data_IF_893657269164
#
_entry.id   IF_893657269164
#
_cell.length_a   1.000
_cell.length_b   1.000
_cell.length_c   1.000
_cell.angle_alpha   90.00
_cell.angle_beta   90.00
_cell.angle_gamma   90.00
#
_symmetry.space_group_name_H-M   'P 1'
#
loop_
_entity.id
_entity.type
_entity.pdbx_description
1 polymer ?
#
# COMPACT_ATOMS: atom_id res chain seq x y z
N UNK A 1 2.47 11.38 -3.98
CA UNK A 1 1.69 11.24 -4.83
C UNK A 1 2.17 12.10 -6.12
N UNK A 2 2.40 11.92 -7.37
CA UNK A 2 2.22 12.18 -8.63
C UNK A 2 1.52 10.99 -9.19
N UNK A 3 0.19 11.27 -8.99
CA UNK A 3 -1.07 11.21 -10.16
C UNK A 3 -0.38 11.41 -11.34
N UNK A 4 -0.05 11.72 -12.58
CA UNK A 4 -0.02 11.55 -13.50
C UNK A 4 -1.66 12.28 -14.07
N UNK A 5 -1.86 13.48 -14.58
CA UNK A 5 -2.89 14.13 -15.04
C UNK A 5 -4.13 12.55 -15.47
N UNK A 6 -5.24 12.25 -14.48
CA UNK A 6 -5.98 11.47 -15.16
C UNK A 6 -6.17 11.42 -16.75
N UNK A 7 -5.97 10.64 -17.40
CA UNK A 7 -6.23 10.77 -19.07
C UNK A 7 -7.58 10.32 -19.35
N UNK A 8 -8.42 11.03 -20.50
CA UNK A 8 -9.51 11.08 -20.56
C UNK A 8 -10.65 11.11 -19.86
N UNK A 9 -10.64 12.36 -18.60
CA UNK A 9 -11.36 12.94 -18.09
C UNK A 9 -11.39 14.80 -18.28
N UNK A 10 -12.74 14.95 -18.11
CA UNK A 10 -12.64 16.07 -18.76
C UNK A 10 -12.68 17.54 -17.67
N UNK A 11 -12.99 16.88 -16.22
CA UNK A 11 -12.41 17.78 -15.08
C UNK A 11 -12.18 17.03 -14.18
N UNK A 12 -11.66 17.62 -13.06
CA UNK A 12 -11.20 17.07 -11.61
C UNK A 12 -12.02 17.42 -10.70
N UNK A 13 -12.54 16.94 -9.61
CA UNK A 13 -12.92 17.22 -8.54
C UNK A 13 -12.12 16.47 -7.24
N UNK A 14 -11.42 17.11 -6.29
CA UNK A 14 -9.98 17.50 -5.60
C UNK A 14 -11.01 17.62 -4.44
N UNK A 15 -10.84 16.85 -2.85
CA UNK A 15 -11.34 16.85 -1.88
C UNK A 15 -10.68 16.83 -0.45
N UNK A 16 -10.38 17.68 0.33
CA UNK A 16 -9.53 17.46 1.45
C UNK A 16 -9.53 18.14 2.58
N UNK A 17 -9.30 17.83 3.59
CA UNK A 17 -8.99 18.48 4.62
C UNK A 17 -7.41 18.85 5.26
N UNK A 18 -7.55 19.78 5.80
CA UNK A 18 -5.76 20.55 6.44
C UNK A 18 -4.15 19.20 6.23
N UNK A 19 -4.63 18.15 6.50
CA UNK A 19 -3.77 17.13 5.99
C UNK A 19 -3.58 16.31 4.54
N UNK A 20 -4.77 17.16 4.15
CA UNK A 20 -4.33 16.92 2.43
C UNK A 20 -3.90 18.02 2.13
N UNK A 21 -3.98 18.91 2.26
CA UNK A 21 -3.22 20.39 1.78
C UNK A 21 -2.04 20.30 1.10
N UNK A 22 -0.97 19.26 1.45
CA UNK A 22 0.09 19.63 0.89
C UNK A 22 0.22 19.35 -0.40
N UNK A 23 -0.33 17.72 -0.72
CA UNK A 23 -1.05 16.82 -1.40
C UNK A 23 -1.50 17.85 -2.68
N UNK A 24 -3.01 18.63 -2.65
CA UNK A 24 -3.53 19.10 -2.86
C UNK A 24 -2.93 20.01 -3.56
N UNK A 25 -2.00 21.33 -2.53
CA UNK A 25 -1.21 22.13 -3.33
C UNK A 25 -0.17 21.68 -4.18
N UNK A 26 0.95 20.61 -3.96
CA UNK A 26 1.41 20.28 -5.26
C UNK A 26 0.56 19.57 -6.22
N UNK A 27 -0.64 18.91 -6.34
CA UNK A 27 -1.13 18.59 -7.59
C UNK A 27 -1.63 19.98 -8.51
N UNK A 28 -2.39 20.47 -7.36
CA UNK A 28 -2.92 21.86 -8.38
C UNK A 28 -1.27 22.77 -8.95
N UNK A 29 0.29 22.63 -8.48
CA UNK A 29 0.90 23.56 -9.32
C UNK A 29 1.25 22.29 -10.48
N UNK A 30 1.53 21.31 -10.18
CA UNK A 30 1.51 20.25 -11.41
C UNK A 30 0.46 20.16 -12.93
N UNK A 31 -0.46 20.65 -12.21
CA UNK A 31 -1.97 20.57 -13.17
C UNK A 31 -1.10 21.37 -14.71
N UNK A 32 -1.78 20.79 -15.77
CA UNK A 32 -1.65 21.54 -17.04
C UNK A 32 -2.87 22.58 -16.90
N UNK A 33 -2.25 23.43 -17.88
CA UNK A 33 -2.90 24.59 -18.05
C UNK A 33 -4.05 24.46 -19.07
N UNK A 34 -5.06 24.39 -18.18
CA UNK A 34 -6.39 24.87 -18.90
C UNK A 34 -7.33 23.32 -18.22
N UNK A 35 -6.65 22.73 -17.39
CA UNK A 35 -7.65 21.81 -16.61
C UNK A 35 -8.52 22.22 -16.28
N UNK A 36 -9.61 22.04 -15.95
CA UNK A 36 -10.88 22.30 -15.20
C UNK A 36 -10.74 21.11 -13.84
N UNK A 37 -10.54 22.21 -12.59
CA UNK A 37 -11.03 21.77 -11.42
C UNK A 37 -12.17 22.21 -10.43
N UNK A 38 -12.44 21.55 -9.82
CA UNK A 38 -13.56 21.93 -8.70
C UNK A 38 -12.46 21.34 -7.01
N UNK A 39 -12.01 22.18 -6.00
CA UNK A 39 -11.09 21.99 -5.26
C UNK A 39 -12.12 22.53 -4.16
N UNK A 40 -11.96 21.60 -2.94
CA UNK A 40 -12.89 21.96 -1.46
C UNK A 40 -11.79 21.53 -0.49
N UNK A 41 -11.00 22.32 0.46
CA UNK A 41 -10.76 22.26 1.56
C UNK A 41 -10.98 22.69 3.00
N UNK A 42 -11.24 22.00 3.77
CA UNK A 42 -11.71 22.12 5.11
C UNK A 42 -10.54 22.42 5.69
N UNK A 43 -10.50 24.06 6.25
CA UNK A 43 -9.78 24.03 7.51
C UNK A 43 -9.90 24.19 9.05
N UNK A 44 -9.22 24.32 10.11
CA UNK A 44 -9.56 24.93 10.85
C UNK A 44 -10.35 26.17 11.71
N UNK A 45 -9.98 27.05 10.56
CA UNK A 45 -10.07 28.59 10.59
C UNK A 45 -9.76 29.21 9.41
N UNK A 46 -10.74 30.17 9.45
CA UNK A 46 -10.37 31.41 7.92
C UNK A 46 -8.46 31.39 7.55
N UNK A 47 -8.26 32.10 8.85
CA UNK A 47 -6.70 32.52 8.74
C UNK A 47 -5.84 31.03 8.27
N UNK A 48 -6.02 30.09 8.13
CA UNK A 48 -5.53 28.94 7.74
C UNK A 48 -5.57 28.68 6.10
N UNK A 49 -6.15 29.49 5.35
CA UNK A 49 -6.36 29.72 3.86
C UNK A 49 -4.62 29.95 3.20
N UNK A 50 -4.72 29.63 2.49
CA UNK A 50 -3.20 29.94 1.87
C UNK A 50 -3.42 29.80 -0.03
N UNK A 51 -2.29 31.12 -0.34
CA UNK A 51 -2.14 30.76 -1.88
C UNK A 51 -1.68 29.77 -2.27
N UNK A 52 -2.59 28.90 -3.32
CA UNK A 52 -2.24 27.58 -3.78
C UNK A 52 -2.48 28.01 -6.07
N UNK A 53 -0.75 28.44 -6.10
CA UNK A 53 -0.59 28.51 -7.28
C UNK A 53 -0.73 27.50 -8.16
N UNK A 54 -1.27 27.77 -9.51
CA UNK A 54 -1.81 27.09 -10.74
C UNK A 54 -1.91 27.45 -11.79
N UNK A 55 -1.93 27.04 -13.22
CA UNK A 55 -1.89 27.10 -14.16
C UNK A 55 -3.26 26.73 -14.65
N UNK A 56 -3.67 25.72 -13.93
CA UNK A 56 -5.66 25.12 -14.34
C UNK A 56 -6.54 26.28 -14.31
N UNK A 57 -7.17 25.40 -14.63
CA UNK A 57 -9.12 26.74 -14.37
C UNK A 57 -9.47 25.55 -13.38
N UNK A 58 -8.85 25.96 -11.96
CA UNK A 58 -9.04 25.53 -11.17
C UNK A 58 -10.25 26.76 -9.67
N UNK A 59 -11.36 25.93 -9.44
CA UNK A 59 -12.09 26.88 -8.60
C UNK A 59 -11.63 25.89 -7.50
N UNK A 60 -11.26 27.12 -5.90
CA UNK A 60 -10.26 26.74 -5.08
C UNK A 60 -11.46 27.28 -4.30
N UNK A 61 -12.61 26.06 -2.99
CA UNK A 61 -13.02 26.57 -1.72
C UNK A 61 -12.57 25.94 -0.59
N UNK A 62 -13.05 27.41 0.12
CA UNK A 62 -12.10 27.16 1.36
C UNK A 62 -13.44 27.08 2.33
N UNK A 63 -13.32 25.69 3.39
CA UNK A 63 -14.59 25.98 4.05
C UNK A 63 -13.49 26.17 5.95
N UNK A 64 -14.12 26.90 6.17
CA UNK A 64 -13.93 27.00 7.75
C UNK A 64 -14.84 26.49 9.16
N UNK A 65 -14.00 25.48 9.55
CA UNK A 65 -14.78 25.05 10.93
C UNK A 65 -15.24 26.11 12.06
N UNK A 66 -14.56 27.09 11.99
CA UNK A 66 -15.16 28.53 12.72
C UNK A 66 -14.32 27.74 14.13
N UNK A 67 -13.08 27.06 14.47
CA UNK A 67 -12.87 26.75 15.34
C UNK A 67 -13.48 25.19 15.96
N UNK A 68 -14.14 24.78 15.28
CA UNK A 68 -15.21 23.47 15.59
C UNK A 68 -13.81 22.18 15.09
N UNK A 69 -13.41 21.10 16.46
CA UNK A 69 -12.60 19.83 16.34
C UNK A 69 -12.74 19.31 14.73
N UNK A 70 -11.80 18.99 13.90
CA UNK A 70 -11.30 18.21 12.46
C UNK A 70 -12.08 17.10 12.54
N UNK A 71 -12.57 16.64 11.45
CA UNK A 71 -13.72 15.28 11.72
C UNK A 71 -14.94 15.51 12.47
N UNK A 72 -15.37 16.75 13.09
CA UNK A 72 -16.73 16.41 13.61
C UNK A 72 -17.84 17.55 12.79
N UNK A 73 -17.64 17.78 11.60
CA UNK A 73 -18.30 19.10 10.55
C UNK A 73 -18.64 18.19 9.63
N UNK A 74 -19.93 18.17 8.73
CA UNK A 74 -19.78 17.66 7.69
C UNK A 74 -20.32 19.07 6.52
N UNK A 75 -18.63 19.72 6.47
CA UNK A 75 -18.73 21.01 5.80
C UNK A 75 -18.43 20.41 4.28
N UNK A 76 -17.45 19.35 3.81
CA UNK A 76 -16.97 19.12 2.88
C UNK A 76 -18.31 17.81 1.88
N UNK A 77 -18.91 17.27 3.05
CA UNK A 77 -19.93 16.55 2.43
C UNK A 77 -21.03 17.78 1.81
N UNK A 78 -21.74 18.65 2.69
CA UNK A 78 -22.21 19.48 2.04
C UNK A 78 -22.04 20.66 0.53
N UNK A 79 -20.64 20.55 1.03
CA UNK A 79 -19.66 21.38 -0.54
C UNK A 79 -20.10 20.59 -1.72
N UNK A 80 -19.47 19.14 -1.65
CA UNK A 80 -19.90 18.02 -2.51
C UNK A 80 -21.25 17.89 -2.90
N UNK A 81 -22.17 17.83 -2.40
CA UNK A 81 -23.82 17.75 -2.82
C UNK A 81 -24.30 18.96 -3.07
N UNK A 82 -24.10 20.42 -2.75
CA UNK A 82 -24.94 21.48 -3.03
C UNK A 82 -23.76 21.93 -4.39
N UNK A 83 -23.03 21.30 -4.72
CA UNK A 83 -21.97 22.25 -6.22
C UNK A 83 -22.68 22.25 -7.39
N UNK A 84 -22.63 22.81 -8.05
CA UNK A 84 -22.93 22.48 -9.65
C UNK A 84 -22.23 21.41 -9.91
N UNK A 85 -22.51 20.81 -10.47
CA UNK A 85 -21.39 19.30 -11.26
C UNK A 85 -21.52 19.95 -12.76
N UNK A 86 -20.35 19.67 -13.11
CA UNK A 86 -19.59 19.92 -14.17
C UNK A 86 -19.79 18.49 -15.59
N UNK A 87 -20.25 19.72 -16.72
CA UNK A 87 -21.11 18.54 -17.85
C UNK A 87 -19.58 18.01 -18.04
N UNK A 88 -19.34 16.41 -18.68
CA UNK A 88 -18.61 15.51 -19.08
C UNK A 88 -17.93 14.55 -17.87
N UNK A 89 -16.95 13.81 -18.26
CA UNK A 89 -16.70 12.88 -17.62
C UNK A 89 -15.31 13.44 -16.12
N UNK A 90 -15.65 12.90 -15.23
CA UNK A 90 -14.98 13.35 -13.97
C UNK A 90 -13.90 12.01 -13.42
N UNK A 91 -12.72 12.92 -12.84
CA UNK A 91 -11.90 12.18 -12.10
C UNK A 91 -11.99 12.56 -10.39
N UNK A 92 -12.39 12.21 -9.50
CA UNK A 92 -12.54 12.39 -8.03
C UNK A 92 -11.07 12.22 -7.42
N UNK A 93 -10.58 12.94 -6.48
CA UNK A 93 -9.68 12.66 -6.07
C UNK A 93 -9.85 13.27 -4.37
N UNK A 94 -10.08 12.35 -3.28
CA UNK A 94 -10.65 12.68 -1.92
C UNK A 94 -9.81 12.11 -0.83
N UNK A 95 -8.85 13.48 -0.28
CA UNK A 95 -8.37 12.72 1.16
C UNK A 95 -8.42 13.47 2.35
N UNK A 96 -8.37 12.93 3.76
CA UNK A 96 -9.00 13.20 4.85
C UNK A 96 -9.29 12.39 5.64
N UNK A 97 -9.84 13.02 6.75
CA UNK A 97 -10.76 11.77 7.73
C UNK A 97 -11.93 10.95 7.31
N UNK A 98 -11.36 9.78 7.81
CA UNK A 98 -11.86 8.56 7.31
C UNK A 98 -13.48 8.51 7.04
N UNK A 99 -14.22 9.20 7.88
CA UNK A 99 -15.55 9.10 8.29
C UNK A 99 -16.14 9.81 7.51
N UNK A 100 -15.84 11.07 7.13
CA UNK A 100 -16.09 12.74 6.27
C UNK A 100 -15.99 11.95 5.18
N UNK A 101 -14.96 11.14 4.47
CA UNK A 101 -14.78 10.86 3.32
C UNK A 101 -16.33 9.58 2.70
N UNK A 102 -16.51 8.95 3.37
CA UNK A 102 -17.35 7.54 3.52
C UNK A 102 -18.89 8.46 3.05
N UNK A 103 -19.20 9.78 3.58
CA UNK A 103 -20.43 9.88 2.76
C UNK A 103 -20.61 10.64 1.66
N UNK A 104 -19.72 11.40 1.55
CA UNK A 104 -18.72 12.05 0.15
C UNK A 104 -18.98 10.66 -0.59
N UNK A 105 -18.11 9.93 -0.94
CA UNK A 105 -17.46 8.64 -1.62
C UNK A 105 -18.85 7.99 -1.92
N UNK A 106 -20.24 7.85 -0.58
CA UNK A 106 -21.33 7.76 -1.03
C UNK A 106 -22.07 8.10 -2.20
N UNK A 107 -22.35 9.37 -2.16
CA UNK A 107 -22.50 10.19 -2.63
C UNK A 107 -22.18 10.24 -4.22
N UNK A 108 -20.91 10.48 -4.18
CA UNK A 108 -20.71 10.51 -5.38
C UNK A 108 -21.02 9.00 -6.44
N UNK A 109 -20.69 7.33 -5.85
CA UNK A 109 -21.29 6.37 -6.25
C UNK A 109 -22.75 6.12 -7.09
N UNK A 110 -23.40 6.65 -5.38
CA UNK A 110 -24.89 6.38 -5.57
C UNK A 110 -25.34 7.44 -6.59
N UNK A 111 -25.43 8.33 -6.39
CA UNK A 111 -26.10 9.76 -6.77
C UNK A 111 -25.55 10.28 -8.23
N UNK A 112 -24.30 10.65 -8.21
CA UNK A 112 -23.50 10.91 -9.69
C UNK A 112 -23.14 9.99 -10.42
N UNK A 113 -22.96 8.39 -9.81
CA UNK A 113 -22.60 7.66 -11.07
C UNK A 113 -21.34 7.12 -11.22
N UNK A 114 -20.22 8.00 -10.89
CA UNK A 114 -19.05 8.44 -11.33
C UNK A 114 -18.30 7.10 -11.10
N UNK A 115 -17.70 6.05 -12.20
CA UNK A 115 -17.10 4.75 -12.22
C UNK A 115 -15.99 4.56 -11.54
N UNK A 116 -15.75 3.59 -10.30
CA UNK A 116 -14.82 3.48 -9.59
C UNK A 116 -13.50 3.61 -9.97
N UNK A 117 -12.88 3.25 -11.05
CA UNK A 117 -11.62 3.62 -11.92
C UNK A 117 -11.28 5.13 -11.92
N UNK A 118 -12.41 5.85 -11.67
CA UNK A 118 -12.37 7.19 -12.05
C UNK A 118 -12.02 8.03 -10.57
N UNK A 119 -12.49 7.04 -9.46
CA UNK A 119 -12.25 7.64 -8.01
C UNK A 119 -11.08 7.30 -7.53
N UNK A 120 -9.98 8.34 -6.65
CA UNK A 120 -9.71 7.84 -5.39
C UNK A 120 -9.54 8.55 -4.24
N UNK A 121 -10.10 7.67 -3.14
CA UNK A 121 -10.60 7.72 -1.76
C UNK A 121 -9.59 7.71 -0.83
N UNK A 122 -8.86 8.36 -0.01
CA UNK A 122 -7.94 7.94 0.70
C UNK A 122 -8.01 8.72 2.39
N UNK A 123 -8.11 7.49 3.11
CA UNK A 123 -8.31 8.14 4.89
C UNK A 123 -7.12 8.06 5.14
N UNK A 124 -6.68 9.59 5.20
CA UNK A 124 -5.44 9.77 6.27
C UNK A 124 -5.69 9.61 7.47
N UNK A 125 -6.16 9.73 8.17
CA UNK A 125 -6.48 9.81 9.68
C UNK A 125 -7.94 9.53 9.77
N UNK A 126 -8.38 9.31 11.50
CA UNK A 126 -9.62 8.70 11.18
C UNK A 126 -9.88 9.35 12.90
N UNK A 127 -10.70 9.98 13.00
CA UNK A 127 -11.05 10.88 14.57
C UNK A 127 -11.37 9.44 15.70
N UNK A 128 -11.28 9.57 16.92
CA UNK A 128 -11.24 8.74 17.62
C UNK A 128 -12.50 9.07 18.16
N UNK A 129 -13.95 7.68 17.76
CA UNK A 129 -14.93 8.47 18.33
C UNK A 129 -15.28 8.07 20.29
N UNK A 130 -15.96 9.11 20.92
CA UNK A 130 -15.75 9.00 22.41
C UNK A 130 -17.07 7.60 22.09
N UNK A 131 -16.21 6.89 22.85
CA UNK A 131 -17.39 5.43 23.28
C UNK A 131 -18.70 6.10 23.70
N UNK A 132 -19.40 5.14 23.11
CA UNK A 132 -21.14 5.89 23.54
C UNK A 132 -21.08 5.98 25.11
N UNK A 133 -21.49 6.80 26.22
CA UNK A 133 -21.92 6.83 27.13
C UNK A 133 -20.97 7.80 27.81
N UNK A 134 -19.58 8.61 27.19
CA UNK A 134 -18.69 9.16 27.96
C UNK A 134 -19.22 10.53 28.55
N UNK A 135 -20.58 10.34 29.51
CA UNK A 135 -20.81 11.50 30.58
C UNK A 135 -20.20 11.65 31.84
N UNK A 136 -19.38 12.79 32.10
CA UNK A 136 -18.64 12.83 33.31
C UNK A 136 -18.24 11.99 34.49
N UNK A 137 -18.12 11.15 34.49
CA UNK A 137 -17.30 10.07 35.45
C UNK A 137 -15.86 9.99 34.61
N UNK A 138 -14.71 10.61 34.88
CA UNK A 138 -13.18 10.12 34.34
C UNK A 138 -12.97 8.67 34.81
N UNK A 139 -12.40 8.24 34.04
CA UNK A 139 -11.98 6.71 34.44
C UNK A 139 -10.98 7.24 35.09
N UNK A 140 -10.92 6.43 36.34
CA UNK A 140 -9.28 6.50 37.01
C UNK A 140 -8.38 6.27 35.89
N UNK A 141 -6.87 6.83 36.05
CA UNK A 141 -5.97 6.86 35.05
C UNK A 141 -5.34 4.99 35.12
N UNK A 142 -5.35 4.72 35.87
CA UNK A 142 -5.13 3.23 36.28
C UNK A 142 -6.16 1.89 35.67
N UNK A 143 -7.41 3.03 35.29
CA UNK A 143 -8.61 1.53 34.58
C UNK A 143 -8.55 1.96 33.37
N UNK A 144 -8.21 2.96 33.30
CA UNK A 144 -8.01 3.56 31.21
C UNK A 144 -6.48 2.78 31.17
N UNK A 145 -5.72 2.76 31.67
CA UNK A 145 -4.63 2.10 31.49
C UNK A 145 -4.64 0.60 31.19
N UNK A 146 -5.43 -0.30 32.21
CA UNK A 146 -5.70 -1.08 32.55
C UNK A 146 -6.34 -1.73 30.97
N UNK A 147 -7.45 -1.39 30.46
CA UNK A 147 -8.70 -0.76 29.27
C UNK A 147 -7.88 -1.16 27.96
N UNK A 148 -6.62 0.01 27.96
CA UNK A 148 -5.37 0.01 27.12
C UNK A 148 -4.88 -1.36 26.70
N UNK A 149 -4.45 -1.70 27.92
CA UNK A 149 -3.35 -2.74 27.27
C UNK A 149 -4.26 -4.09 27.39
N UNK A 150 -6.00 -3.86 27.81
CA UNK A 150 -6.55 -5.09 27.52
C UNK A 150 -6.93 -5.08 25.48
N UNK A 151 -6.96 -3.80 24.78
CA UNK A 151 -7.36 -4.03 23.86
C UNK A 151 -6.19 -3.78 22.82
N UNK A 152 -5.12 -3.61 23.28
CA UNK A 152 -3.31 -3.94 22.80
C UNK A 152 -3.19 -5.25 22.65
N UNK A 153 -3.93 -6.23 23.86
CA UNK A 153 -3.34 -7.42 23.86
C UNK A 153 -4.20 -8.23 23.25
N UNK A 154 -5.76 -8.00 22.51
CA UNK A 154 -6.84 -8.65 22.16
C UNK A 154 -6.88 -8.99 20.72
N UNK A 155 -5.89 -10.16 20.05
CA UNK A 155 -5.78 -10.67 19.27
C UNK A 155 -7.58 -11.74 18.45
N UNK A 156 -8.12 -11.43 19.17
CA UNK A 156 -9.71 -12.28 18.75
C UNK A 156 -10.32 -11.75 17.79
N UNK A 157 -10.65 -10.42 17.84
CA UNK A 157 -11.39 -9.54 16.63
C UNK A 157 -10.42 -9.65 15.24
N UNK A 158 -9.32 -9.54 15.21
CA UNK A 158 -8.49 -9.75 14.03
C UNK A 158 -8.76 -11.13 13.31
N UNK A 159 -8.65 -11.99 14.33
CA UNK A 159 -8.67 -13.21 13.61
C UNK A 159 -10.22 -14.04 13.61
N UNK A 160 -11.14 -13.31 13.94
CA UNK A 160 -12.52 -13.25 13.81
C UNK A 160 -12.65 -12.87 12.25
N UNK A 161 -12.40 -11.81 11.97
CA UNK A 161 -12.92 -11.02 10.87
C UNK A 161 -11.97 -11.65 9.91
N UNK A 162 -10.75 -11.82 9.86
CA UNK A 162 -10.09 -13.18 8.73
C UNK A 162 -10.56 -14.20 8.50
N UNK A 163 -10.97 -14.98 9.51
CA UNK A 163 -11.89 -16.12 9.24
C UNK A 163 -12.86 -15.99 8.25
N UNK A 164 -14.14 -14.85 9.06
CA UNK A 164 -15.37 -14.50 8.56
C UNK A 164 -15.17 -14.45 6.71
N UNK A 165 -14.03 -13.10 6.73
CA UNK A 165 -13.33 -12.91 5.40
C UNK A 165 -13.29 -14.33 4.51
N UNK A 166 -12.67 -15.18 4.97
CA UNK A 166 -11.63 -16.47 4.34
C UNK A 166 -12.60 -17.47 3.97
N UNK A 167 -13.69 -17.29 4.41
CA UNK A 167 -15.06 -18.20 4.69
C UNK A 167 -15.97 -17.57 3.68
N UNK A 168 -15.70 -16.46 2.89
CA UNK A 168 -17.09 -15.79 2.07
C UNK A 168 -18.13 -15.84 3.39
N UNK A 169 -18.49 -15.01 4.41
CA UNK A 169 -19.58 -15.24 5.13
C UNK A 169 -19.87 -13.86 5.35
N UNK A 170 -19.16 -12.86 4.56
CA UNK A 170 -19.91 -11.34 4.77
C UNK A 170 -21.12 -11.56 3.15
N UNK A 171 -19.94 -11.95 1.98
CA UNK A 171 -20.05 -12.09 0.90
C UNK A 171 -21.77 -13.22 0.57
N UNK A 172 -21.82 -13.49 1.78
CA UNK A 172 -23.00 -14.69 1.38
C UNK A 172 -23.79 -13.69 2.20
N UNK A 173 -23.53 -13.50 3.16
CA UNK A 173 -24.91 -12.12 4.35
C UNK A 173 -25.32 -11.01 3.38
N UNK A 174 -24.55 -10.43 2.49
CA UNK A 174 -25.07 -9.54 1.20
C UNK A 174 -25.88 -9.87 0.36
N UNK A 175 -25.57 -11.14 -0.23
CA UNK A 175 -26.09 -12.14 -0.74
C UNK A 175 -27.47 -12.81 -0.65
N UNK A 176 -27.91 -12.53 0.50
CA UNK A 176 -29.32 -12.71 1.27
C UNK A 176 -29.38 -14.20 1.83
N UNK A 177 -27.66 -14.45 1.95
CA UNK A 177 -27.75 -15.68 2.89
C UNK A 177 -27.81 -15.55 4.65
N UNK A 178 -28.83 -15.21 5.22
CA UNK A 178 -28.64 -14.82 6.63
C UNK A 178 -28.89 -15.67 7.98
N UNK A 179 -29.19 -17.19 7.52
CA UNK A 179 -29.19 -17.82 8.24
C UNK A 179 -28.42 -18.77 8.38
N UNK A 180 -27.55 -18.82 10.34
CA UNK A 180 -26.90 -19.83 10.19
C UNK A 180 -26.55 -20.95 9.89
N UNK A 181 -27.96 -22.04 9.82
CA UNK A 181 -27.49 -23.35 9.53
C UNK A 181 -27.56 -23.33 8.06
N UNK A 182 -27.77 -22.30 6.91
CA UNK A 182 -27.46 -22.28 5.59
C UNK A 182 -26.04 -21.86 5.32
N UNK A 183 -25.57 -20.84 6.21
CA UNK A 183 -24.27 -19.94 6.13
C UNK A 183 -23.34 -21.71 6.22
N UNK A 184 -23.65 -22.38 7.43
CA UNK A 184 -23.03 -23.27 7.99
C UNK A 184 -22.68 -24.31 6.67
N UNK A 185 -23.14 -24.60 5.93
CA UNK A 185 -23.85 -25.99 5.03
C UNK A 185 -23.09 -25.18 3.53
N UNK A 186 -23.25 -23.40 3.71
CA UNK A 186 -22.79 -22.64 2.27
C UNK A 186 -21.22 -22.81 2.32
N UNK A 187 -20.09 -22.55 3.41
CA UNK A 187 -19.41 -22.37 4.04
C UNK A 187 -18.46 -24.00 4.47
N UNK A 188 -19.02 -24.80 4.55
CA UNK A 188 -18.64 -26.47 5.05
C UNK A 188 -18.53 -26.56 6.34
N UNK A 189 -18.62 -25.20 7.19
CA UNK A 189 -18.48 -25.85 8.87
C UNK A 189 -19.05 -25.88 9.61
N UNK A 190 -18.60 -26.44 11.00
CA UNK A 190 -19.49 -26.97 11.89
C UNK A 190 -20.66 -25.89 12.28
N UNK A 191 -21.63 -26.25 12.35
CA UNK A 191 -22.31 -25.05 12.68
C UNK A 191 -22.63 -24.67 14.00
N UNK A 192 -22.05 -25.16 14.79
CA UNK A 192 -22.47 -24.98 16.63
C UNK A 192 -21.10 -23.71 16.46
N UNK A 193 -19.80 -24.13 15.83
CA UNK A 193 -18.69 -23.17 15.79
C UNK A 193 -18.79 -22.32 14.94
N UNK A 194 -19.82 -21.89 13.91
CA UNK A 194 -19.83 -20.74 13.19
C UNK A 194 -21.05 -20.24 14.02
N UNK A 195 -21.91 -20.70 14.95
CA UNK A 195 -22.92 -20.10 15.82
C UNK A 195 -22.24 -19.40 16.64
N UNK A 196 -21.54 -19.83 17.32
CA UNK A 196 -20.50 -19.04 17.98
C UNK A 196 -19.28 -17.69 17.62
N UNK A 197 -19.33 -17.97 16.25
CA UNK A 197 -18.42 -17.23 15.14
C UNK A 197 -19.66 -15.82 15.22
N UNK A 198 -20.47 -15.98 15.00
CA UNK A 198 -21.42 -15.55 14.36
C UNK A 198 -22.27 -14.13 15.39
N UNK A 199 -22.11 -15.52 16.52
CA UNK A 199 -22.33 -14.45 17.76
C UNK A 199 -21.83 -13.19 18.38
N UNK A 200 -20.24 -13.95 18.48
CA UNK A 200 -19.06 -12.88 18.66
C UNK A 200 -19.06 -11.66 17.39
N UNK A 201 -19.15 -11.83 15.99
CA UNK A 201 -19.11 -10.49 15.03
C UNK A 201 -20.64 -9.98 15.29
N UNK A 202 -21.59 -10.88 15.51
CA UNK A 202 -22.67 -9.42 16.14
C UNK A 202 -22.20 -8.46 17.36
N UNK A 203 -21.23 -9.53 18.79
CA UNK A 203 -21.40 -8.57 19.68
C UNK A 203 -20.21 -7.41 19.24
N UNK A 204 -19.01 -7.88 18.77
CA UNK A 204 -17.99 -6.81 17.82
C UNK A 204 -18.70 -5.55 17.08
N UNK A 205 -20.07 -5.62 16.63
CA UNK A 205 -20.43 -4.46 15.67
C UNK A 205 -20.20 -5.36 14.21
N UNK A 206 -19.89 -6.15 13.88
CA UNK A 206 -19.44 -6.46 12.18
C UNK A 206 -20.81 -7.43 11.91
N UNK A 207 -21.81 -7.84 12.76
CA UNK A 207 -23.17 -7.96 12.34
C UNK A 207 -23.69 -7.10 12.78
N UNK A 208 -25.18 -7.82 12.84
CA UNK A 208 -26.56 -7.57 13.32
C UNK A 208 -27.60 -8.77 13.21
N UNK A 209 -28.28 -8.86 14.29
CA UNK A 209 -29.64 -9.63 14.11
C UNK A 209 -30.93 -9.18 13.60
N UNK A 210 -30.99 -9.97 12.64
CA UNK A 210 -32.21 -9.28 12.00
C UNK A 210 -33.83 -8.99 12.88
N UNK A 211 -33.82 -9.84 13.88
CA UNK A 211 -35.27 -10.36 14.65
C UNK A 211 -35.75 -11.38 14.13
N UNK A 212 -35.73 -12.60 12.55
CA UNK A 212 -36.20 -13.49 12.45
C UNK A 212 -35.83 -14.96 12.58
N UNK A 213 -33.66 -14.47 13.05
CA UNK A 213 -32.65 -15.26 13.58
C UNK A 213 -32.00 -15.38 12.44
N UNK A 214 -31.76 -14.65 11.63
CA UNK A 214 -30.72 -14.03 10.60
C UNK A 214 -29.69 -12.90 10.93
N UNK A 215 -28.50 -12.87 10.04
CA UNK A 215 -27.30 -11.84 10.40
C UNK A 215 -27.66 -11.13 8.95
N UNK A 216 -27.29 -9.70 9.18
CA UNK A 216 -27.09 -8.67 8.19
C UNK A 216 -25.92 -7.78 8.40
N UNK A 217 -25.50 -7.32 7.35
CA UNK A 217 -24.18 -6.49 7.85
C UNK A 217 -24.55 -5.09 8.40
N UNK A 218 -23.33 -4.85 9.12
CA UNK A 218 -23.28 -3.32 9.74
C UNK A 218 -22.59 -2.56 8.32
N UNK A 219 -22.17 -1.00 8.44
CA UNK A 219 -21.67 -0.40 7.84
C UNK A 219 -20.56 -0.53 7.76
N UNK A 220 -19.64 -1.33 8.71
CA UNK A 220 -18.55 -1.48 8.98
C UNK A 220 -18.12 -3.02 8.27
N UNK A 221 -18.67 -3.91 8.01
CA UNK A 221 -18.53 -4.98 7.45
C UNK A 221 -18.96 -4.79 6.34
N UNK A 222 -19.78 -3.82 5.57
CA UNK A 222 -20.27 -3.39 4.36
C UNK A 222 -18.65 -3.17 3.46
N UNK A 223 -17.87 -1.88 4.30
CA UNK A 223 -16.34 -2.12 3.61
C UNK A 223 -15.30 -2.79 3.52
N UNK A 224 -15.63 -4.30 3.96
CA UNK A 224 -14.96 -5.87 3.77
C UNK A 224 -15.36 -6.47 1.87
N UNK A 225 -16.65 -5.89 1.90
CA UNK A 225 -17.11 -6.62 1.06
C UNK A 225 -17.26 -5.96 -0.43
N UNK A 226 -17.49 -4.20 -0.21
CA UNK A 226 -17.33 -3.30 -1.08
C UNK A 226 -16.23 -3.70 -2.03
N UNK A 227 -15.18 -3.75 -1.41
CA UNK A 227 -13.64 -3.53 -1.86
C UNK A 227 -12.77 -5.21 -2.08
N UNK A 228 -13.14 -5.39 -3.32
CA UNK A 228 -12.41 -6.62 -3.44
C UNK A 228 -10.96 -6.51 -2.79
N UNK A 229 -10.18 -5.68 -2.65
CA UNK A 229 -8.47 -5.56 -2.20
C UNK A 229 -8.85 -5.85 -0.71
N UNK A 230 -10.19 -5.18 0.11
CA UNK A 230 -10.39 -5.43 1.48
C UNK A 230 -10.40 -6.97 1.97
N UNK A 231 -10.68 -7.77 1.11
CA UNK A 231 -11.32 -8.98 0.90
C UNK A 231 -9.64 -10.12 0.54
N UNK A 232 -8.95 -9.82 0.04
CA UNK A 232 -7.46 -10.17 -0.16
C UNK A 232 -6.58 -9.86 0.93
N UNK A 233 -6.86 -8.79 1.19
CA UNK A 233 -5.86 -8.17 2.82
C UNK A 233 -6.23 -8.93 3.79
N UNK A 234 -7.61 -8.89 3.94
CA UNK A 234 -8.15 -9.97 5.24
C UNK A 234 -8.05 -11.62 5.25
N UNK A 235 -8.07 -11.90 4.08
CA UNK A 235 -7.90 -13.42 3.66
C UNK A 235 -6.72 -13.84 4.01
N UNK A 236 -7.00 -14.94 5.41
CA UNK A 236 -6.16 -16.04 5.96
C UNK A 236 -5.01 -16.91 5.40
N UNK A 237 -5.61 -16.93 3.70
CA UNK A 237 -4.14 -17.72 3.22
C UNK A 237 -3.59 -16.25 2.12
N UNK A 238 -3.86 -15.01 2.67
CA UNK A 238 -3.26 -14.19 1.71
C UNK A 238 -1.94 -13.84 1.96
N UNK A 239 -0.69 -12.87 1.48
CA UNK A 239 0.29 -12.17 1.71
C UNK A 239 -0.16 -11.28 3.06
N UNK A 240 -0.79 -10.59 3.42
CA UNK A 240 -0.75 -9.81 4.26
C UNK A 240 -0.98 -10.22 5.83
N UNK A 241 -2.13 -11.45 5.29
CA UNK A 241 -2.05 -12.63 6.65
C UNK A 241 -0.66 -12.99 7.27
N UNK A 242 -0.07 -13.47 6.00
CA UNK A 242 1.00 -14.28 6.33
C UNK A 242 2.23 -13.18 7.07
N UNK A 243 1.84 -11.50 6.76
CA UNK A 243 2.95 -10.75 7.27
C UNK A 243 2.61 -10.29 8.78
N UNK A 244 0.89 -10.28 9.09
CA UNK A 244 0.47 -10.05 10.06
C UNK A 244 0.99 -11.41 11.24
N UNK A 245 0.73 -12.31 10.83
CA UNK A 245 0.91 -13.43 11.80
C UNK A 245 2.47 -13.92 11.98
N UNK A 246 3.55 -13.00 11.34
CA UNK A 246 4.57 -13.35 11.25
C UNK A 246 5.60 -13.07 12.85
N UNK A 247 4.66 -12.12 13.30
CA UNK A 247 4.81 -11.70 14.46
C UNK A 247 5.01 -12.56 16.08
N UNK A 248 4.23 -13.71 15.37
CA UNK A 248 4.14 -14.67 16.48
C UNK A 248 5.58 -15.16 16.20
N UNK A 249 6.32 -14.82 15.61
CA UNK A 249 7.54 -15.55 15.60
C UNK A 249 8.87 -14.05 15.90
N UNK A 250 8.00 -13.37 16.60
CA UNK A 250 8.87 -11.81 17.00
C UNK A 250 10.38 -12.38 18.08
N UNK A 251 9.55 -13.12 19.24
CA UNK A 251 10.78 -13.34 20.31
C UNK A 251 11.84 -14.12 19.77
N UNK A 252 11.87 -15.53 18.98
CA UNK A 252 12.88 -16.25 17.97
C UNK A 252 13.74 -15.35 17.33
N UNK A 253 13.21 -14.17 16.32
CA UNK A 253 13.80 -13.52 15.58
C UNK A 253 14.66 -12.22 16.64
N UNK A 254 13.85 -11.60 17.57
CA UNK A 254 14.59 -10.77 18.77
C UNK A 254 15.66 -11.64 19.39
N UNK A 255 15.76 -13.10 19.77
CA UNK A 255 16.86 -13.67 20.56
C UNK A 255 17.99 -14.18 19.27
N UNK A 256 17.71 -14.43 18.18
CA UNK A 256 18.86 -15.39 17.41
C UNK A 256 19.11 -14.47 15.98
N UNK A 257 18.09 -13.79 16.06
CA UNK A 257 18.40 -12.78 14.39
C UNK A 257 18.07 -13.37 13.14
N UNK A 258 17.26 -14.92 13.30
CA UNK A 258 17.13 -15.19 12.51
C UNK A 258 15.31 -15.84 12.36
N UNK A 259 15.26 -15.75 11.17
CA UNK A 259 13.14 -16.07 10.81
C UNK A 259 12.41 -16.75 11.67
N UNK A 260 11.45 -16.00 12.63
CA UNK A 260 11.04 -17.00 13.80
C UNK A 260 9.41 -17.28 12.73
N UNK A 261 9.13 -17.00 12.04
CA UNK A 261 7.74 -17.47 11.16
C UNK A 261 7.86 -18.47 10.50
N UNK A 262 7.04 -19.75 10.26
CA UNK A 262 6.73 -20.43 9.54
C UNK A 262 4.96 -20.51 9.24
N UNK A 263 4.42 -21.11 7.60
CA UNK A 263 3.42 -20.69 7.56
C UNK A 263 2.31 -21.85 8.19
N UNK A 264 1.24 -22.04 7.89
CA UNK A 264 0.36 -23.35 8.53
C UNK A 264 0.86 -24.22 7.64
N UNK A 265 1.30 -24.19 6.28
CA UNK A 265 1.59 -25.65 6.11
C UNK A 265 3.24 -25.69 6.85
N UNK A 266 4.11 -25.32 8.16
CA UNK A 266 5.53 -25.49 7.92
C UNK A 266 6.30 -24.92 7.40
N UNK A 267 6.47 -24.39 6.47
CA UNK A 267 7.56 -23.55 5.66
C UNK A 267 7.86 -22.47 6.37
N UNK A 268 9.24 -22.02 5.81
CA UNK A 268 9.20 -20.69 5.38
C UNK A 268 8.54 -19.96 4.72
N UNK A 269 8.29 -18.29 4.95
CA UNK A 269 7.49 -17.60 3.83
C UNK A 269 8.25 -17.73 2.50
N UNK A 270 9.58 -17.58 2.74
CA UNK A 270 10.11 -17.46 1.15
C UNK A 270 9.88 -18.89 0.27
N UNK A 271 9.91 -20.34 1.38
CA UNK A 271 9.70 -21.25 0.43
C UNK A 271 8.67 -21.35 0.01
N UNK A 272 7.55 -21.06 0.66
CA UNK A 272 6.08 -21.29 0.42
C UNK A 272 6.09 -20.21 -0.78
N UNK A 273 6.34 -19.47 -0.61
CA UNK A 273 6.38 -18.18 -2.28
C UNK A 273 6.82 -18.87 -3.40
N UNK A 274 7.47 -20.05 -3.56
CA UNK A 274 7.34 -20.99 -4.62
C UNK A 274 6.79 -21.76 -5.36
N UNK A 275 5.81 -22.15 -4.16
CA UNK A 275 4.73 -23.47 -4.33
C UNK A 275 3.08 -22.70 -4.38
N UNK A 276 3.15 -21.74 -3.23
CA UNK A 276 1.61 -20.78 -3.10
C UNK A 276 1.70 -19.66 -4.25
N UNK A 277 1.27 -19.68 -5.48
CA UNK A 277 0.49 -18.48 -6.04
C UNK A 277 -0.39 -17.44 -5.49
N UNK A 278 -1.14 -18.05 -4.70
CA UNK A 278 -1.98 -17.04 -4.04
C UNK A 278 -1.13 -15.98 -2.98
N UNK A 279 -0.12 -16.86 -2.59
CA UNK A 279 0.82 -16.20 -1.52
C UNK A 279 1.59 -15.32 -2.06
N UNK A 280 2.31 -15.74 -3.09
CA UNK A 280 3.44 -15.04 -4.01
C UNK A 280 2.77 -14.18 -4.71
N UNK A 281 1.64 -14.07 -5.52
CA UNK A 281 1.08 -12.68 -6.08
C UNK A 281 0.36 -12.05 -5.07
N UNK A 282 0.02 -12.08 -4.25
CA UNK A 282 -0.44 -11.29 -2.95
C UNK A 282 0.59 -10.20 -2.65
N UNK A 283 1.47 -10.97 -2.14
CA UNK A 283 2.87 -10.45 -2.08
C UNK A 283 3.35 -9.59 -2.87
N UNK A 284 3.54 -9.96 -4.37
CA UNK A 284 3.98 -9.21 -5.36
C UNK A 284 2.92 -7.83 -5.44
N UNK A 285 1.93 -8.49 -5.90
CA UNK A 285 0.63 -7.30 -5.96
C UNK A 285 1.05 -5.69 -5.19
N UNK A 286 1.19 -6.34 -3.41
CA UNK A 286 1.36 -5.41 -2.44
C UNK A 286 2.36 -4.14 -2.61
N UNK A 287 3.72 -5.03 -3.34
CA UNK A 287 5.17 -4.54 -3.64
C UNK A 287 4.78 -3.85 -4.85
N UNK A 288 4.28 -4.16 -5.75
CA UNK A 288 4.20 -3.00 -7.18
C UNK A 288 3.38 -1.72 -7.03
N UNK A 289 2.04 -2.29 -5.70
CA UNK A 289 1.34 -1.15 -5.60
C UNK A 289 2.11 0.52 -4.68
N UNK A 290 2.94 -0.21 -3.72
CA UNK A 290 3.67 0.32 -3.02
C UNK A 290 4.70 0.93 -4.29
N UNK A 291 5.19 0.66 -4.70
CA UNK A 291 6.48 1.35 -5.93
C UNK A 291 5.58 2.49 -6.78
N UNK A 292 4.35 2.46 -7.22
CA UNK A 292 3.94 3.35 -7.45
C UNK A 292 4.13 4.84 -6.78
N UNK A 293 4.58 4.85 -5.40
CA UNK A 293 4.45 5.70 -4.92
C UNK A 293 6.45 6.24 -5.42
N UNK A 294 6.86 5.39 -6.04
CA UNK A 294 8.59 5.83 -5.63
C UNK A 294 9.10 5.64 -7.49
N UNK A 295 8.32 5.19 -8.02
CA UNK A 295 8.36 5.32 -9.80
C UNK A 295 8.58 7.06 -10.30
N UNK A 296 8.04 7.95 -10.03
CA UNK A 296 8.53 9.05 -10.02
C UNK A 296 9.51 9.96 -10.01
N UNK A 297 10.07 9.45 -8.84
CA UNK A 297 11.27 9.50 -8.31
C UNK A 297 12.40 8.92 -8.98
N UNK A 298 12.00 7.22 -9.23
CA UNK A 298 13.44 6.61 -10.31
C UNK A 298 13.33 7.41 -11.74
N UNK A 299 12.17 7.68 -11.98
CA UNK A 299 12.48 8.67 -13.61
C UNK A 299 12.91 9.61 -13.76
N UNK A 300 13.68 9.85 -12.72
CA UNK A 300 13.97 11.70 -12.80
C UNK A 300 15.64 12.04 -11.90
N UNK A 301 15.75 10.85 -10.99
CA UNK A 301 16.99 10.45 -10.27
C UNK A 301 17.85 10.18 -11.11
N UNK A 302 17.77 9.64 -12.53
CA UNK A 302 18.87 8.76 -13.17
C UNK A 302 19.05 9.41 -15.27
N UNK A 303 19.57 9.32 -15.28
CA UNK A 303 20.12 9.81 -16.81
C UNK A 303 20.02 8.87 -17.65
N UNK A 304 17.92 8.24 -17.70
CA UNK A 304 17.68 7.26 -18.69
C UNK A 304 18.28 7.41 -20.03
N UNK A 305 18.00 8.90 -20.39
CA UNK A 305 18.36 8.89 -21.82
C UNK A 305 19.73 8.29 -22.22
N UNK A 306 20.70 8.21 -21.77
CA UNK A 306 22.08 7.48 -21.69
C UNK A 306 21.68 6.36 -21.90
N UNK A 307 20.78 5.45 -21.63
CA UNK A 307 20.35 3.68 -21.42
C UNK A 307 19.71 3.43 -22.34
N UNK A 308 20.50 2.54 -23.25
CA UNK A 308 19.49 1.40 -24.22
C UNK A 308 18.40 0.78 -24.13
N UNK A 309 19.52 -0.09 -23.43
CA UNK A 309 18.94 -1.17 -22.59
C UNK A 309 19.07 -1.72 -20.81
N UNK A 310 17.98 -1.73 -20.27
CA UNK A 310 17.63 -1.92 -19.33
C UNK A 310 17.81 -3.27 -18.74
N UNK A 311 18.51 -3.80 -17.95
CA UNK A 311 18.17 -5.18 -17.13
C UNK A 311 17.46 -5.13 -15.85
N UNK A 312 16.46 -5.46 -15.22
CA UNK A 312 15.90 -5.55 -14.07
C UNK A 312 15.17 -6.65 -13.45
N UNK A 313 15.02 -6.42 -12.64
CA UNK A 313 14.86 -7.22 -10.94
C UNK A 313 14.79 -7.12 -9.72
N UNK A 314 13.77 -7.90 -9.00
CA UNK A 314 13.30 -7.73 -7.74
C UNK A 314 11.51 -7.15 -7.88
N UNK A 315 11.55 -6.64 -6.52
CA UNK A 315 10.22 -6.57 -5.99
C UNK A 315 9.86 -5.12 -6.38
N UNK A 316 8.64 -4.86 -7.00
CA UNK A 316 7.93 -3.49 -7.38
C UNK A 316 8.63 -3.53 -8.76
N UNK A 317 9.04 -4.13 -9.55
CA UNK A 317 10.07 -3.92 -11.07
C UNK A 317 8.85 -3.34 -11.84
N UNK A 318 8.09 -4.20 -12.17
CA UNK A 318 7.07 -3.89 -12.99
C UNK A 318 6.15 -2.39 -13.15
N UNK A 319 5.74 -1.98 -11.90
CA UNK A 319 5.13 -1.11 -11.61
C UNK A 319 6.25 0.56 -12.34
N UNK A 320 8.08 0.10 -11.69
CA UNK A 320 8.98 0.75 -11.73
C UNK A 320 9.84 0.90 -13.73
N UNK A 321 9.13 -0.04 -14.51
CA UNK A 321 9.48 0.06 -15.70
C UNK A 321 8.25 0.34 -16.81
N UNK A 322 7.05 0.30 -16.07
CA UNK A 322 6.02 0.70 -16.89
C UNK A 322 6.19 2.74 -16.69
N UNK A 323 6.69 3.11 -15.21
CA UNK A 323 6.78 4.51 -15.48
C UNK A 323 7.97 4.95 -16.36
N UNK A 324 8.93 4.32 -16.19
CA UNK A 324 10.63 4.45 -17.01
C UNK A 324 9.87 3.93 -18.64
N UNK A 325 9.67 3.23 -19.05
CA UNK A 325 9.07 3.56 -20.55
C UNK A 325 8.48 4.35 -21.48
N UNK A 326 7.40 4.72 -20.29
CA UNK A 326 6.68 5.86 -20.33
C UNK A 326 6.89 7.26 -20.55
N UNK A 327 8.44 7.35 -19.71
CA UNK A 327 9.14 8.50 -19.78
C UNK A 327 10.04 8.14 -20.73
N UNK A 328 10.49 7.61 -20.96
CA UNK A 328 11.78 7.09 -21.94
C UNK A 328 11.52 5.91 -22.98
N UNK A 329 10.38 6.52 -23.72
CA UNK A 329 9.93 5.16 -25.13
C UNK A 329 11.05 4.67 -25.76
N UNK A 330 12.39 5.31 -25.99
CA UNK A 330 13.19 4.81 -26.40
C UNK A 330 14.32 3.12 -25.95
N UNK A 331 13.64 3.77 -24.56
CA UNK A 331 14.44 2.18 -23.54
C UNK A 331 13.78 0.55 -23.74
N UNK A 332 14.23 0.07 -23.89
CA UNK A 332 14.23 -1.26 -23.96
C UNK A 332 14.35 -2.16 -22.42
N UNK A 333 13.62 -2.61 -21.82
CA UNK A 333 14.13 -3.43 -20.84
C UNK A 333 13.62 -4.83 -20.27
N UNK A 334 15.16 -5.35 -19.88
CA UNK A 334 14.59 -7.08 -19.56
C UNK A 334 14.22 -7.42 -18.31
N UNK A 335 13.24 -7.84 -17.97
CA UNK A 335 12.75 -8.48 -16.89
C UNK A 335 13.29 -9.61 -16.47
N UNK A 336 13.96 -9.87 -15.67
CA UNK A 336 14.64 -11.07 -14.95
C UNK A 336 13.68 -11.34 -13.86
N UNK A 337 12.88 -12.49 -13.51
CA UNK A 337 12.51 -13.13 -12.53
C UNK A 337 12.21 -14.61 -12.53
N UNK A 338 11.55 -14.94 -11.62
CA UNK A 338 10.90 -16.49 -11.46
C UNK A 338 9.72 -16.41 -12.78
N UNK A 339 9.45 -18.13 -13.36
CA UNK A 339 8.59 -18.02 -14.17
C UNK A 339 7.15 -17.71 -13.83
N UNK A 340 6.99 -17.83 -12.45
CA UNK A 340 5.61 -17.55 -11.73
C UNK A 340 5.36 -15.90 -11.82
N UNK A 341 6.47 -14.93 -11.35
CA UNK A 341 6.26 -14.02 -11.15
C UNK A 341 6.28 -13.25 -12.67
N UNK A 342 7.33 -13.89 -13.88
CA UNK A 342 7.14 -12.98 -14.65
C UNK A 342 5.46 -13.56 -15.87
N UNK A 343 4.66 -14.29 -15.46
CA UNK A 343 3.72 -14.61 -15.67
C UNK A 343 2.10 -13.87 -15.23
N UNK A 344 2.97 -12.85 -13.86
CA UNK A 344 1.82 -12.16 -12.86
C UNK A 344 2.27 -10.56 -13.55
N UNK A 345 3.41 -10.34 -14.00
CA UNK A 345 4.25 -9.39 -14.27
C UNK A 345 3.33 -8.99 -15.81
N UNK A 346 3.47 -10.25 -16.75
CA UNK A 346 2.70 -9.69 -18.33
C UNK A 346 1.18 -10.09 -17.90
N UNK A 347 0.17 -10.71 -17.09
CA UNK A 347 -1.13 -10.92 -17.24
C UNK A 347 -1.60 -9.33 -16.39
N UNK A 348 -0.97 -9.14 -15.57
CA UNK A 348 -1.49 -8.02 -14.33
C UNK A 348 -0.84 -6.77 -14.08
N UNK A 349 0.65 -6.66 -14.08
CA UNK A 349 1.01 -5.71 -14.05
C UNK A 349 1.29 -4.76 -15.32
N UNK A 350 2.14 -5.33 -16.22
CA UNK A 350 2.68 -4.38 -17.42
C UNK A 350 1.56 -3.66 -18.22
N UNK A 351 2.07 -2.58 -18.29
CA UNK A 351 0.31 -1.95 -19.19
C UNK A 351 0.76 -2.57 -20.57
N UNK A 352 -0.10 -2.15 -21.29
CA UNK A 352 -0.41 -2.91 -22.73
C UNK A 352 0.57 -1.94 -23.78
N UNK A 353 0.77 -0.58 -23.13
CA UNK A 353 1.46 0.35 -23.98
C UNK A 353 3.58 0.21 -23.99
N UNK A 354 3.37 -0.88 -23.08
CA UNK A 354 4.49 -0.56 -22.34
C UNK A 354 5.44 -2.13 -22.60
N UNK A 355 4.42 -3.21 -22.13
CA UNK A 355 4.94 -4.98 -22.83
C UNK A 355 5.59 -4.70 -23.84
N UNK A 356 5.41 -4.32 -25.27
CA UNK A 356 6.25 -4.49 -26.58
C UNK A 356 7.83 -3.73 -26.25
N UNK A 357 7.83 -3.52 -25.62
CA UNK A 357 9.23 -2.73 -25.03
C UNK A 357 9.88 -3.30 -23.91
N UNK A 358 9.24 -4.48 -23.79
CA UNK A 358 9.74 -5.35 -22.62
C UNK A 358 9.68 -6.49 -23.02
N UNK A 359 10.83 -7.87 -22.82
CA UNK A 359 11.64 -9.16 -22.89
C UNK A 359 11.35 -9.32 -21.61
N UNK A 360 10.42 -10.71 -21.13
CA UNK A 360 10.34 -11.38 -20.00
C UNK A 360 11.36 -12.42 -19.98
N UNK A 361 12.45 -12.71 -19.00
CA UNK A 361 13.19 -13.67 -19.12
C UNK A 361 13.38 -14.45 -17.85
N UNK A 362 13.01 -15.77 -17.86
CA UNK A 362 12.80 -16.84 -16.57
C UNK A 362 14.48 -16.96 -16.06
N UNK A 363 14.84 -16.54 -15.20
CA UNK A 363 15.94 -16.45 -13.90
C UNK A 363 15.41 -17.41 -12.68
N UNK A 364 16.49 -18.11 -11.98
CA UNK A 364 16.48 -18.72 -10.91
C UNK A 364 16.99 -18.07 -9.78
N UNK A 365 18.17 -17.28 -9.95
CA UNK A 365 19.19 -16.16 -8.98
C UNK A 365 17.93 -15.12 -8.57
N UNK A 366 17.97 -14.52 -7.48
CA UNK A 366 17.82 -13.58 -7.13
C UNK A 366 18.12 -11.94 -7.70
N UNK A 367 19.33 -12.03 -8.21
CA UNK A 367 19.80 -10.96 -8.79
C UNK A 367 20.14 -10.97 -10.76
N UNK A 368 19.43 -9.79 -11.27
CA UNK A 368 18.98 -10.35 -13.04
C UNK A 368 20.78 -9.52 -13.70
N UNK A 369 21.03 -10.60 -14.47
CA UNK A 369 21.96 -11.02 -15.24
C UNK A 369 22.10 -10.49 -16.66
N UNK A 370 22.96 -9.53 -17.14
CA UNK A 370 23.29 -8.87 -18.70
C UNK A 370 22.85 -7.74 -18.74
N UNK A 371 23.64 -7.12 -18.74
CA UNK A 371 23.77 -5.54 -19.85
C UNK A 371 24.55 -4.94 -19.09
N UNK A 372 24.65 -3.83 -19.67
CA UNK A 372 25.93 -2.71 -18.66
C UNK A 372 24.83 -1.54 -17.73
N UNK A 373 23.35 -2.05 -17.89
CA UNK A 373 22.82 -1.19 -16.95
C UNK A 373 21.92 -2.21 -16.41
N UNK A 374 22.16 -2.65 -14.82
CA UNK A 374 21.46 -3.42 -14.28
C UNK A 374 20.75 -2.63 -13.13
N UNK A 375 18.80 -3.03 -13.09
CA UNK A 375 18.31 -2.29 -11.81
C UNK A 375 18.01 -3.11 -10.77
N UNK A 376 18.43 -3.43 -9.72
CA UNK A 376 17.75 -4.24 -8.45
C UNK A 376 16.82 -3.43 -7.60
N UNK A 377 15.56 -3.91 -7.21
CA UNK A 377 14.93 -3.51 -6.47
C UNK A 377 14.24 -4.15 -5.51
N UNK A 378 14.11 -3.48 -4.39
CA UNK A 378 13.78 -3.89 -2.65
C UNK A 378 13.39 -5.29 -2.83
N UNK A 379 14.91 -5.73 -3.10
CA UNK A 379 15.79 -7.39 -2.60
C UNK A 379 16.46 -7.55 -1.63
N UNK A 380 17.30 -6.02 -1.28
CA UNK A 380 18.24 -6.60 0.05
C UNK A 380 17.27 -6.43 1.26
N UNK A 381 16.28 -5.90 1.33
CA UNK A 381 15.44 -6.23 2.90
C UNK A 381 14.83 -7.23 3.26
N UNK A 382 14.91 -8.22 2.62
CA UNK A 382 14.47 -9.64 2.38
C UNK A 382 15.68 -10.56 2.63
N UNK A 383 16.81 -9.90 2.26
CA UNK A 383 18.11 -10.86 2.48
C UNK A 383 18.98 -10.66 3.58
N UNK A 384 19.37 -11.74 4.55
CA UNK A 384 19.88 -11.43 5.48
C UNK A 384 21.31 -10.88 5.04
N UNK A 385 22.31 -10.26 5.91
CA UNK A 385 23.64 -9.16 5.41
C UNK A 385 24.58 -10.23 4.88
N UNK A 386 24.64 -11.57 5.22
CA UNK A 386 25.54 -12.06 4.26
C UNK A 386 24.99 -12.53 2.77
N UNK A 387 23.60 -12.97 3.07
CA UNK A 387 22.77 -13.55 1.73
C UNK A 387 22.93 -11.87 0.83
N UNK A 388 22.69 -10.69 1.30
CA UNK A 388 22.77 -9.40 0.66
C UNK A 388 23.92 -9.04 -0.04
N UNK A 389 25.65 -9.41 0.60
CA UNK A 389 26.41 -9.28 0.00
C UNK A 389 26.69 -10.46 -1.06
N UNK A 390 26.39 -11.78 -1.12
CA UNK A 390 26.44 -12.94 -1.90
C UNK A 390 25.65 -12.31 -3.00
N UNK A 391 24.23 -11.75 -3.19
CA UNK A 391 23.66 -11.13 -3.78
C UNK A 391 24.23 -9.87 -4.82
N UNK A 392 24.84 -9.08 -3.64
CA UNK A 392 25.63 -7.53 -4.69
C UNK A 392 26.91 -8.41 -4.97
N UNK A 393 27.42 -9.49 -4.76
CA UNK A 393 28.85 -9.60 -5.33
C UNK A 393 28.50 -10.39 -6.84
N UNK A 394 27.40 -11.17 -6.95
CA UNK A 394 27.03 -11.47 -8.15
C UNK A 394 26.94 -10.82 -9.27
N UNK A 395 25.87 -9.69 -9.04
CA UNK A 395 25.65 -8.55 -9.06
C UNK A 395 26.85 -7.64 -10.21
N UNK A 396 27.78 -7.65 -8.74
CA UNK A 396 28.92 -7.11 -9.39
C UNK A 396 29.94 -7.64 -10.30
N UNK A 397 30.33 -8.96 -10.17
CA UNK A 397 30.91 -9.90 -11.59
C UNK A 397 30.35 -10.25 -12.17
N UNK A 398 29.01 -10.25 -12.78
CA UNK A 398 28.16 -10.22 -13.58
C UNK A 398 28.25 -8.69 -14.93
N UNK A 399 28.51 -7.79 -14.21
CA UNK A 399 28.69 -6.18 -14.38
C UNK A 399 29.86 -6.50 -15.47
N UNK A 400 29.81 -5.81 -17.10
CA UNK A 400 31.14 -5.97 -17.35
C UNK A 400 31.66 -4.12 -17.11
N UNK A 401 33.28 -3.49 -17.27
CA UNK A 401 33.70 -3.22 -16.85
C UNK A 401 33.39 -1.59 -16.36
N UNK A 402 32.72 -0.95 -17.58
CA UNK A 402 32.09 -0.17 -17.40
C UNK A 402 30.46 -0.21 -16.51
N UNK A 403 29.90 -0.83 -16.44
CA UNK A 403 28.92 -1.31 -15.94
C UNK A 403 28.41 -0.68 -15.09
N UNK A 404 26.65 0.08 -14.79
CA UNK A 404 26.27 0.41 -13.52
C UNK A 404 25.40 -0.63 -13.25
N UNK A 405 25.69 -0.75 -11.91
CA UNK A 405 24.56 -1.46 -10.86
C UNK A 405 23.23 -0.09 -10.32
N UNK A 406 21.93 -0.01 -10.48
CA UNK A 406 20.91 0.99 -10.06
C UNK A 406 20.23 -0.05 -8.61
N UNK A 407 20.91 0.39 -7.61
CA UNK A 407 19.40 -0.13 -6.12
C UNK A 407 18.56 0.64 -5.98
N UNK A 408 17.41 0.68 -6.03
CA UNK A 408 16.20 1.08 -5.37
C UNK A 408 15.71 -0.12 -3.68
N UNK A 409 16.82 0.21 -3.18
CA UNK A 409 16.01 0.08 -1.53
C UNK A 409 15.14 1.18 -0.91
N UNK A 410 14.14 0.94 0.19
CA UNK A 410 13.66 1.51 1.26
C UNK A 410 14.82 1.74 2.28
N UNK A 411 14.68 2.75 3.07
CA UNK A 411 15.98 2.85 4.44
C UNK A 411 15.13 2.60 5.42
N UNK A 412 15.72 2.80 6.26
CA UNK A 412 14.90 2.65 7.71
C UNK A 412 14.93 3.95 8.49
N UNK A 413 13.65 4.31 8.37
CA UNK A 413 13.69 6.08 9.20
C UNK A 413 14.30 6.35 9.87
N UNK A 414 14.38 8.18 9.78
CA UNK A 414 15.70 8.66 10.89
C UNK A 414 14.56 9.10 12.10
N UNK A 415 14.57 8.69 13.17
CA UNK A 415 13.80 9.49 14.35
C UNK A 415 12.57 8.47 14.65
N UNK A 416 12.17 7.16 14.39
CA UNK A 416 11.32 6.01 14.72
C UNK A 416 9.77 6.62 15.07
N UNK A 417 9.25 7.63 14.32
CA UNK A 417 8.04 8.03 14.70
C UNK A 417 7.27 7.38 13.72
N UNK A 418 7.68 7.09 12.58
CA UNK A 418 6.67 6.35 11.88
C UNK A 418 6.56 4.55 11.86
N UNK A 419 5.53 4.81 12.35
CA UNK A 419 4.45 2.95 13.23
C UNK A 419 4.99 2.39 12.06
N UNK A 420 4.39 2.37 10.80
CA UNK A 420 4.42 1.84 9.95
C UNK A 420 5.64 1.27 9.70
N UNK A 421 6.59 2.19 8.80
CA UNK A 421 7.99 1.88 8.17
C UNK A 421 8.68 0.85 9.85
N UNK A 422 8.51 0.92 11.11
CA UNK A 422 8.70 0.55 12.25
C UNK A 422 7.98 -1.41 12.23
N UNK A 423 7.02 -1.46 12.27
CA UNK A 423 6.52 -2.28 11.93
C UNK A 423 6.77 -3.02 10.74
N UNK A 424 6.98 -2.75 9.81
CA UNK A 424 7.36 -3.23 8.55
C UNK A 424 8.66 -4.10 8.75
N UNK A 425 9.50 -3.52 9.46
CA UNK A 425 11.00 -3.94 9.59
C UNK A 425 10.65 -4.96 11.04
N UNK A 426 9.50 -5.06 11.66
CA UNK A 426 9.85 -6.44 12.62
C UNK A 426 9.13 -7.54 12.07
N UNK A 427 8.14 -6.84 10.95
CA UNK A 427 7.85 -8.08 9.97
C UNK A 427 8.95 -8.62 9.09
N UNK A 428 9.47 -7.55 8.71
CA UNK A 428 10.71 -8.60 8.09
C UNK A 428 11.33 -9.11 8.42
N UNK A 429 12.12 -9.24 9.88
CA UNK A 429 12.90 -9.13 10.86
C UNK A 429 12.17 -11.06 10.84
N UNK A 430 10.61 -11.07 11.40
CA UNK A 430 10.48 -12.13 11.72
C UNK A 430 10.20 -13.21 10.58
N UNK A 431 9.86 -12.60 9.59
CA UNK A 431 9.77 -13.31 7.90
C UNK A 431 11.09 -13.53 7.10
N UNK A 432 12.32 -13.07 7.20
CA UNK A 432 13.47 -13.23 6.33
C UNK A 432 14.30 -13.22 7.18
N UNK A 433 14.41 -12.84 8.62
CA UNK A 433 15.94 -12.76 9.49
C UNK A 433 16.58 -11.06 9.15
N UNK A 434 16.05 -10.40 8.19
CA UNK A 434 16.25 -9.19 7.80
C UNK A 434 15.56 -7.94 8.66
N UNK A 435 15.89 -6.47 7.70
CA UNK A 435 15.13 -5.77 7.85
C UNK A 435 15.34 -4.77 7.04
N UNK A 436 14.47 -3.70 7.13
CA UNK A 436 15.19 -1.93 7.05
C UNK A 436 16.00 -1.43 7.47
N UNK A 437 17.27 -1.25 6.20
CA UNK A 437 18.59 -0.48 6.83
C UNK A 437 18.56 0.93 6.70
N UNK A 438 19.87 1.30 7.09
CA UNK A 438 20.39 3.17 6.94
C UNK A 438 21.06 2.97 6.13
N UNK A 439 21.40 4.12 5.63
CA UNK A 439 21.69 4.79 4.05
C UNK A 439 23.50 3.82 3.81
N UNK A 440 23.60 4.00 5.88
CA UNK A 440 24.86 3.67 6.06
C UNK A 440 25.23 2.39 5.71
N UNK A 441 24.48 1.21 6.67
CA UNK A 441 24.57 -0.33 6.24
C UNK A 441 24.68 -0.70 4.97
N UNK A 442 23.42 -0.06 3.80
CA UNK A 442 23.43 -0.51 2.72
C UNK A 442 24.77 -0.11 1.98
N UNK A 443 25.54 1.19 2.49
CA UNK A 443 26.51 1.44 1.34
C UNK A 443 27.76 0.47 1.99
N UNK A 444 27.74 0.18 3.39
CA UNK A 444 28.61 -1.03 3.89
C UNK A 444 28.32 -2.06 3.30
N UNK A 445 26.94 -2.55 3.07
CA UNK A 445 27.23 -4.02 2.30
C UNK A 445 27.36 -4.10 1.15
N UNK A 446 27.74 -2.82 0.21
CA UNK A 446 27.90 -2.48 -1.16
C UNK A 446 29.37 -2.31 -1.26
N UNK A 447 30.03 -2.14 -0.59
CA UNK A 447 31.72 -1.85 -0.18
C UNK A 447 32.26 -3.46 -0.11
N UNK A 448 31.20 -4.18 0.98
CA UNK A 448 31.64 -5.66 1.43
C UNK A 448 31.69 -6.93 -0.15
N UNK A 449 30.56 -5.94 -0.78
CA UNK A 449 30.64 -6.74 -2.36
C UNK A 449 31.29 -6.55 -3.16
N UNK A 450 31.91 -5.45 -2.78
CA UNK A 450 33.32 -5.08 -4.43
C UNK A 450 32.83 -3.92 -5.03
N UNK A 451 31.79 -3.31 -5.18
CA UNK A 451 31.06 -1.84 -5.12
C UNK A 451 31.15 -0.70 -4.61
N UNK A 452 30.98 0.34 -5.26
CA UNK A 452 31.92 1.65 -5.14
C UNK A 452 30.45 2.58 -5.52
N UNK A 453 29.84 2.93 -4.53
CA UNK A 453 28.66 4.02 -4.58
C UNK A 453 29.07 5.28 -4.83
N UNK A 454 28.58 5.68 -6.06
CA UNK A 454 28.94 6.64 -7.03
C UNK A 454 28.19 7.45 -6.58
N UNK A 455 27.12 7.20 -6.60
CA UNK A 455 25.82 8.45 -6.00
C UNK A 455 24.58 8.26 -5.12
N UNK A 456 24.18 8.47 -4.53
CA UNK A 456 22.80 8.01 -3.51
C UNK A 456 21.66 9.16 -3.76
N UNK A 457 20.43 9.02 -4.28
CA UNK A 457 19.49 10.10 -4.60
C UNK A 457 18.40 9.80 -3.68
N UNK A 458 17.44 10.65 -2.93
CA UNK A 458 16.32 10.01 -2.30
C UNK A 458 14.99 10.40 -3.53
N UNK A 459 14.58 9.45 -3.67
CA UNK A 459 13.35 9.39 -4.94
C UNK A 459 12.26 9.28 -3.86
N UNK A 460 11.94 9.88 -2.91
CA UNK A 460 10.82 10.19 -1.66
C UNK A 460 10.10 8.53 -1.18
N UNK A 461 9.63 8.61 -0.14
CA UNK A 461 9.20 7.57 0.96
C UNK A 461 10.15 6.78 1.34
N UNK A 462 10.90 7.65 1.88
CA UNK A 462 12.06 6.52 2.47
C UNK A 462 12.59 5.56 1.35
N UNK A 463 12.58 6.09 0.20
CA UNK A 463 13.26 5.14 -0.69
C UNK A 463 14.65 5.97 -1.39
N UNK A 464 15.59 5.05 -1.39
CA UNK A 464 16.51 5.47 -2.15
C UNK A 464 17.33 4.83 -3.44
N UNK A 465 17.74 5.51 -4.90
CA UNK A 465 18.05 4.99 -5.57
C UNK A 465 19.62 5.14 -5.71
N UNK A 466 20.28 4.01 -5.91
CA UNK A 466 21.74 3.78 -5.64
C UNK A 466 22.77 3.38 -6.78
N UNK A 467 23.47 4.62 -6.91
CA UNK A 467 24.31 4.53 -8.17
C UNK A 467 25.48 3.50 -7.80
N UNK A 468 26.16 2.54 -8.10
CA UNK A 468 26.84 1.65 -8.26
C UNK A 468 27.86 1.31 -9.23
N UNK A 469 28.76 1.22 -8.90
CA UNK A 469 30.02 0.49 -10.15
C UNK A 469 30.96 -0.59 -9.53
N UNK A 470 31.93 -1.03 -10.07
CA UNK A 470 32.62 -2.01 -9.83
C UNK A 470 33.91 -1.34 -9.27
N UNK A 471 34.36 -1.48 -7.87
CA UNK A 471 35.53 -0.96 -7.40
C UNK A 471 36.35 -1.17 -8.06
N UNK A 472 37.73 -0.31 -7.96
CA UNK A 472 38.76 -0.99 -8.67
C UNK A 472 39.55 -2.34 -7.81
N UNK A 473 39.63 -3.06 -8.74
CA UNK A 473 40.16 -4.52 -8.20
C UNK A 473 41.62 -3.97 -7.03
N UNK A 474 41.88 -4.30 -6.63
CA UNK A 474 43.51 -3.86 -5.61
C UNK A 474 44.18 -5.30 -6.44
#
# INVERSE_FOLDING_TARGET
MSHGHPEGVDWLLVIGDETALPAIARWLAEMPAGTRARVFIEVGEESHRQELPTDADAVVTWLSRDGAPAGTTDLLEQAVRSMEWLPGSVYVWAAGEAVTLKGIRRHITADRQVPRERMDFTGYWRRAEPAPGAAEDAVPEDEAAHERLHELTDLAPGFAIRTAVTLGLFELVRGGVSGPAELARRTGTDPSLLGALLTYLVAIGLLEADGEGGHRLTPVSEELVEDDHSSEEYHLGGAQAAMDLSLSGLLHALRTGEPGYRTAGGDWVATAMLSDERLAGGARAAVEEEARWVAPGVSKAYDWASVTTLTAGGHGVGTLVNALVKAHPALRVRIAALPSELRVLDERILDTDVSPSVELIPQTGPVPHGGSTVLVSRLLERLADEDAVLALTEASAALPADGTLLLVEQIRPVGGDDLDATLQNLRLACLFGSGLRSQDELAALAVRAGLRVRRCDDIGWDHRLWVLERGAGE
#
